data_IF_228283756574
#
_entry.id   IF_228283756574
#
_cell.length_a   1.000
_cell.length_b   1.000
_cell.length_c   1.000
_cell.angle_alpha   90.00
_cell.angle_beta   90.00
_cell.angle_gamma   90.00
#
_symmetry.space_group_name_H-M   'P 1'
#
loop_
_entity.id
_entity.type
_entity.pdbx_description
1 polymer ?
#
# COMPACT_ATOMS: atom_id res chain seq x y z
N UNK A 1 13.50 -12.69 -3.84
CA UNK A 1 13.58 -13.55 -2.73
C UNK A 1 12.75 -13.18 -1.59
N UNK A 2 11.61 -12.43 -1.27
CA UNK A 2 10.68 -12.77 -0.99
C UNK A 2 9.40 -13.44 -1.42
N UNK A 3 9.51 -13.58 -2.95
CA UNK A 3 8.25 -14.30 -3.62
C UNK A 3 8.53 -15.80 -3.25
N UNK A 4 9.92 -16.47 -3.25
CA UNK A 4 10.40 -17.50 -3.29
C UNK A 4 10.19 -18.21 -1.40
N UNK A 5 10.63 -17.25 -1.24
CA UNK A 5 10.99 -17.37 0.67
C UNK A 5 8.58 -17.25 0.73
N UNK A 6 8.11 -16.93 0.95
CA UNK A 6 6.59 -17.03 0.43
C UNK A 6 6.06 -18.10 0.15
N UNK A 7 6.32 -18.26 -0.73
CA UNK A 7 5.60 -19.52 -1.55
C UNK A 7 6.41 -20.60 -1.09
N UNK A 8 7.13 -20.60 -1.05
CA UNK A 8 8.22 -21.86 -0.34
C UNK A 8 7.39 -22.15 1.21
N UNK A 9 7.33 -21.12 2.08
CA UNK A 9 6.86 -21.14 3.43
C UNK A 9 5.19 -21.76 3.12
N UNK A 10 4.74 -20.97 2.07
CA UNK A 10 2.60 -21.49 1.96
C UNK A 10 3.00 -23.01 1.78
N UNK A 11 3.85 -23.38 0.34
CA UNK A 11 3.96 -24.70 0.30
C UNK A 11 4.24 -25.63 1.10
N UNK A 12 5.04 -25.34 2.17
CA UNK A 12 6.02 -26.27 3.18
C UNK A 12 4.32 -25.94 4.34
N UNK A 13 3.95 -25.40 4.78
CA UNK A 13 2.71 -25.40 5.56
C UNK A 13 1.51 -26.48 4.83
N UNK A 14 0.78 -26.01 3.42
CA UNK A 14 -0.16 -26.99 3.27
C UNK A 14 0.19 -28.06 2.49
N UNK A 15 1.52 -28.46 2.64
CA UNK A 15 2.04 -30.14 2.66
C UNK A 15 2.07 -30.91 3.24
N UNK A 16 2.70 -30.04 4.66
CA UNK A 16 3.54 -31.10 6.00
C UNK A 16 2.50 -31.00 6.68
N UNK A 17 1.78 -29.82 7.18
CA UNK A 17 1.22 -29.54 8.05
C UNK A 17 -0.73 -30.25 7.83
N UNK A 18 -1.42 -31.08 9.18
CA UNK A 18 -2.53 -31.58 9.08
C UNK A 18 -3.88 -30.72 9.13
N UNK A 19 -3.38 -29.28 10.03
CA UNK A 19 -4.12 -28.21 10.36
C UNK A 19 -4.12 -26.73 9.25
N UNK A 20 -3.31 -27.55 7.82
CA UNK A 20 -3.85 -26.09 6.68
C UNK A 20 -4.83 -25.53 6.61
N UNK A 21 -5.85 -26.24 6.21
CA UNK A 21 -7.34 -25.71 6.12
C UNK A 21 -8.14 -24.78 7.29
N UNK A 22 -7.25 -25.16 8.97
CA UNK A 22 -7.45 -24.05 9.98
C UNK A 22 -6.85 -22.72 9.80
N UNK A 23 -5.72 -22.89 9.25
CA UNK A 23 -4.37 -21.73 9.39
C UNK A 23 -4.90 -20.82 8.35
N UNK A 24 -5.55 -21.67 7.05
CA UNK A 24 -5.79 -20.61 6.18
C UNK A 24 -7.70 -20.22 6.05
N UNK A 25 -8.13 -20.91 6.71
CA UNK A 25 -9.77 -20.68 6.59
C UNK A 25 -9.59 -19.11 7.22
N UNK A 26 -11.08 -18.18 6.51
CA UNK A 26 -11.43 -17.23 6.55
C UNK A 26 -11.40 -16.85 8.25
N UNK A 27 -10.96 -15.50 8.69
CA UNK A 27 -10.42 -15.60 9.98
C UNK A 27 -9.78 -16.12 10.73
N UNK A 28 -8.90 -16.62 10.22
CA UNK A 28 -7.57 -17.63 10.25
C UNK A 28 -6.79 -16.96 11.22
N UNK A 29 -5.77 -17.27 11.37
CA UNK A 29 -4.34 -16.90 12.35
C UNK A 29 -3.46 -16.02 11.05
N UNK A 30 -3.83 -16.22 10.03
CA UNK A 30 -2.99 -15.68 8.78
C UNK A 30 -3.26 -14.33 8.23
N UNK A 31 -4.57 -14.16 8.46
CA UNK A 31 -5.35 -13.28 7.53
C UNK A 31 -5.57 -12.11 8.75
N UNK A 32 -5.56 -12.36 10.13
CA UNK A 32 -5.46 -11.43 10.68
C UNK A 32 -4.51 -10.17 11.07
N UNK A 33 -2.96 -11.21 11.13
CA UNK A 33 -1.62 -10.64 10.68
C UNK A 33 -1.68 -9.51 9.54
N UNK A 34 -2.19 -10.23 8.82
CA UNK A 34 -2.51 -9.30 6.97
C UNK A 34 -3.83 -7.87 7.20
N UNK A 35 -4.30 -8.05 7.54
CA UNK A 35 -5.37 -7.18 8.05
C UNK A 35 -4.49 -5.59 8.75
N UNK A 36 -4.25 -6.48 9.72
CA UNK A 36 -3.07 -5.28 10.97
C UNK A 36 -1.97 -4.31 10.08
N UNK A 37 -1.56 -5.30 9.61
CA UNK A 37 -0.17 -5.01 8.36
C UNK A 37 -0.11 -4.11 6.96
N UNK A 38 -1.42 -4.32 6.69
CA UNK A 38 -1.91 -3.74 5.52
C UNK A 38 -2.42 -2.19 6.32
N UNK A 39 -3.02 -2.16 7.42
CA UNK A 39 -4.09 -0.99 7.67
C UNK A 39 -2.53 -0.10 8.35
N UNK A 40 -1.49 -1.34 8.79
CA UNK A 40 -0.64 -0.11 9.74
C UNK A 40 -0.01 1.07 8.35
N UNK A 41 -0.14 0.33 6.91
CA UNK A 41 0.39 0.46 5.84
C UNK A 41 -0.30 1.87 5.32
N UNK A 42 -1.47 1.21 5.26
CA UNK A 42 -2.89 2.66 4.52
C UNK A 42 -2.52 3.57 5.88
N UNK A 43 -2.55 3.91 7.12
CA UNK A 43 -2.28 4.73 8.20
C UNK A 43 -1.47 5.68 8.27
N UNK A 44 0.27 4.32 7.75
CA UNK A 44 1.41 5.63 7.53
C UNK A 44 0.98 6.32 6.07
N UNK A 45 0.59 6.10 5.22
CA UNK A 45 1.21 6.40 4.00
C UNK A 45 -0.41 8.11 3.88
N UNK A 46 -1.29 7.60 4.74
CA UNK A 46 -2.69 8.35 5.01
C UNK A 46 -1.83 9.51 5.70
N UNK A 47 -0.79 9.80 6.89
CA UNK A 47 0.04 10.27 7.60
C UNK A 47 0.84 11.30 6.62
N UNK A 48 1.77 10.18 5.68
CA UNK A 48 2.75 10.56 4.15
C UNK A 48 1.98 11.72 3.68
N UNK A 49 1.06 11.53 3.04
CA UNK A 49 0.49 12.60 2.54
C UNK A 49 -0.78 13.61 2.89
N UNK A 50 -0.89 13.47 4.12
CA UNK A 50 -1.34 14.75 5.42
C UNK A 50 0.30 15.59 5.33
N UNK A 51 1.10 15.27 5.93
CA UNK A 51 2.59 15.95 6.05
C UNK A 51 3.18 16.09 5.14
N UNK A 52 3.13 15.93 3.62
CA UNK A 52 3.68 16.11 2.57
C UNK A 52 2.72 16.87 1.26
N UNK A 53 2.60 18.32 1.00
CA UNK A 53 2.07 19.03 0.25
C UNK A 53 2.65 18.70 -1.39
N UNK A 54 3.48 18.05 -1.37
CA UNK A 54 4.61 17.84 -2.37
C UNK A 54 4.01 16.57 -3.53
N UNK A 55 4.50 16.17 -4.64
CA UNK A 55 4.33 15.09 -5.05
C UNK A 55 4.76 14.24 -4.55
N UNK A 56 5.59 13.84 -3.70
CA UNK A 56 5.27 12.55 -2.83
C UNK A 56 3.95 12.23 -1.99
N UNK A 57 3.63 13.33 -1.31
CA UNK A 57 2.45 13.32 -0.39
C UNK A 57 1.31 13.10 -1.18
N UNK A 58 1.51 13.53 -2.55
CA UNK A 58 0.32 13.26 -3.50
C UNK A 58 0.24 12.15 -3.90
N UNK A 59 1.31 11.17 -3.97
CA UNK A 59 1.05 9.86 -4.42
C UNK A 59 0.84 8.84 -3.52
N UNK A 60 1.04 9.15 -2.04
CA UNK A 60 0.68 8.73 -0.85
C UNK A 60 -1.13 8.24 -1.04
N UNK A 61 -2.18 9.21 -1.06
CA UNK A 61 -3.23 9.05 -1.28
C UNK A 61 -3.52 8.50 -2.33
N UNK A 62 -3.85 8.12 -2.98
CA UNK A 62 -4.27 6.90 -3.67
C UNK A 62 -3.57 5.77 -3.43
N UNK A 63 -2.51 5.69 -3.04
CA UNK A 63 -1.56 4.01 -2.55
C UNK A 63 -2.02 3.90 -0.90
N UNK A 64 -2.46 4.63 -0.13
CA UNK A 64 -3.92 4.60 1.00
C UNK A 64 -5.05 4.31 0.82
N UNK A 65 -5.57 5.22 -0.27
CA UNK A 65 -6.74 4.46 -0.54
C UNK A 65 -6.95 3.12 -1.21
N UNK A 66 -6.18 2.35 -1.95
CA UNK A 66 -5.52 1.08 -2.23
C UNK A 66 -5.62 0.28 -0.99
N UNK A 67 -4.86 0.42 -0.71
CA UNK A 67 -4.36 -0.24 0.94
C UNK A 67 -5.45 -0.40 1.47
N UNK A 68 -6.51 0.69 1.92
CA UNK A 68 -7.80 0.86 2.49
C UNK A 68 -8.92 -0.44 2.15
N UNK A 69 -8.73 -0.12 0.42
CA UNK A 69 -9.60 -1.15 -0.12
C UNK A 69 -9.30 -2.60 -0.02
N UNK A 70 -7.77 -3.16 0.12
CA UNK A 70 -7.33 -4.12 0.34
C UNK A 70 -7.42 -4.78 1.86
N UNK A 71 -7.79 -3.87 3.12
CA UNK A 71 -8.17 -3.69 4.18
C UNK A 71 -10.14 -4.68 4.44
N UNK A 72 -10.90 -3.57 3.53
CA UNK A 72 -12.02 -4.30 3.20
C UNK A 72 -12.45 -5.42 2.46
N UNK A 73 -11.04 -5.82 1.70
CA UNK A 73 -11.51 -6.96 0.94
C UNK A 73 -11.05 -8.01 2.47
N UNK A 74 -9.72 -8.05 2.95
CA UNK A 74 -9.68 -9.32 3.70
C UNK A 74 -10.80 -9.57 5.05
N UNK A 75 -11.20 -8.26 5.37
CA UNK A 75 -12.93 -8.71 6.22
C UNK A 75 -13.71 -9.49 5.24
N UNK A 76 -14.05 -10.67 6.03
CA UNK A 76 -15.55 -11.13 5.46
C UNK A 76 -16.71 -10.37 5.76
N UNK A 77 -17.40 -11.19 4.72
CA UNK A 77 -18.73 -10.44 4.79
C UNK A 77 -19.66 -11.52 5.80
N UNK A 78 -20.33 -10.63 6.94
CA UNK A 78 -21.52 -11.38 7.66
C UNK A 78 -21.98 -12.10 7.01
N UNK A 79 -22.12 -11.88 5.92
CA UNK A 79 -23.64 -12.58 5.02
C UNK A 79 -22.98 -13.90 4.14
N UNK A 80 -21.53 -14.00 4.30
CA UNK A 80 -20.46 -15.09 3.93
C UNK A 80 -21.66 -16.38 4.53
N UNK A 81 -21.53 -17.13 3.32
CA UNK A 81 -21.70 -18.96 3.78
C UNK A 81 -20.36 -19.57 4.45
N UNK A 82 -19.45 -18.61 4.16
CA UNK A 82 -17.95 -19.35 4.69
C UNK A 82 -17.77 -18.72 6.27
N UNK A 83 -18.63 -17.59 7.05
CA UNK A 83 -18.37 -16.99 7.79
C UNK A 83 -19.02 -17.68 8.91
N UNK A 84 -17.72 -18.02 9.99
CA UNK A 84 -17.87 -19.29 10.89
C UNK A 84 -17.48 -18.48 12.50
N UNK A 85 -18.00 -16.97 11.89
CA UNK A 85 -18.08 -16.04 13.35
C UNK A 85 -16.51 -15.61 13.75
N UNK A 86 -16.53 -14.34 14.41
CA UNK A 86 -15.40 -13.68 14.13
C UNK A 86 -15.64 -12.03 13.86
N UNK A 87 -14.86 -11.32 13.60
CA UNK A 87 -15.09 -10.19 12.92
C UNK A 87 -15.94 -9.92 11.67
N UNK A 88 -16.21 -9.37 10.91
CA UNK A 88 -16.82 -9.37 9.68
C UNK A 88 -17.66 -8.20 9.53
N UNK A 89 -17.79 -7.67 8.17
CA UNK A 89 -18.42 -6.12 7.73
C UNK A 89 -19.66 -6.51 6.68
N UNK A 90 -20.80 -6.20 7.14
CA UNK A 90 -21.75 -6.12 6.34
C UNK A 90 -21.73 -5.80 5.17
N UNK A 91 -22.08 -6.31 3.74
CA UNK A 91 -21.58 -6.15 2.20
C UNK A 91 -22.27 -4.59 1.99
N UNK A 92 -23.34 -4.14 2.57
CA UNK A 92 -23.74 -2.61 2.52
C UNK A 92 -22.34 -1.67 2.97
N UNK A 93 -21.73 -1.96 3.98
CA UNK A 93 -20.80 -1.13 5.10
C UNK A 93 -19.30 -1.31 3.98
N UNK A 94 -19.43 -2.30 3.06
CA UNK A 94 -17.47 -2.73 2.37
C UNK A 94 -18.61 -1.37 1.34
N UNK A 95 -19.54 -1.37 0.89
CA UNK A 95 -19.45 -0.67 -0.41
C UNK A 95 -19.85 0.93 -0.11
N UNK A 96 -19.68 1.00 1.44
CA UNK A 96 -20.27 2.51 1.79
C UNK A 96 -18.52 3.26 1.59
N UNK A 97 -17.66 2.11 2.93
CA UNK A 97 -16.06 2.50 3.03
C UNK A 97 -15.98 2.55 1.21
N UNK A 98 -15.76 1.70 0.70
CA UNK A 98 -15.25 1.52 -0.75
C UNK A 98 -15.61 3.36 -1.62
N UNK A 99 -16.80 3.63 -1.63
CA UNK A 99 -17.13 4.49 -2.22
C UNK A 99 -16.62 5.80 -1.41
N UNK A 100 -16.67 6.16 0.03
CA UNK A 100 -16.53 6.92 0.53
C UNK A 100 -14.93 7.44 0.48
N UNK A 101 -13.93 6.28 1.06
CA UNK A 101 -12.94 6.61 0.73
C UNK A 101 -11.99 7.06 -0.86
N UNK A 102 -12.88 6.75 -2.10
CA UNK A 102 -12.99 6.96 -2.89
C UNK A 102 -13.28 7.93 -3.55
N UNK A 103 -14.26 8.62 -2.68
CA UNK A 103 -14.87 10.44 -2.64
C UNK A 103 -13.62 11.19 -2.02
N UNK A 104 -13.29 10.63 -1.34
CA UNK A 104 -12.16 11.78 -0.31
C UNK A 104 -10.40 11.55 -0.80
N UNK A 105 -10.37 10.36 -1.66
CA UNK A 105 -9.34 10.52 -2.64
C UNK A 105 -9.87 11.07 -3.78
N UNK A 106 -10.61 11.32 -4.44
CA UNK A 106 -10.97 11.89 -5.75
C UNK A 106 -10.83 13.41 -5.18
N UNK A 107 -10.97 14.04 -3.96
CA UNK A 107 -11.53 15.49 -3.60
C UNK A 107 -9.95 15.82 -3.37
N UNK A 108 -9.03 15.07 -2.45
CA UNK A 108 -7.44 14.86 -1.93
C UNK A 108 -6.98 15.03 -3.57
N UNK A 109 -6.95 14.55 -4.58
CA UNK A 109 -6.66 14.60 -5.93
C UNK A 109 -6.77 16.14 -6.14
N UNK A 110 -8.02 16.72 -6.21
CA UNK A 110 -8.85 17.76 -6.76
C UNK A 110 -8.28 19.10 -6.00
N UNK A 111 -7.79 19.11 -4.64
CA UNK A 111 -7.14 19.99 -4.13
C UNK A 111 -5.56 19.84 -4.09
N UNK A 112 -4.73 18.62 -4.90
CA UNK A 112 -3.50 19.02 -5.36
C UNK A 112 -3.48 18.76 -6.77
N UNK A 113 -4.37 19.29 -7.40
CA UNK A 113 -3.96 19.25 -8.59
C UNK A 113 -2.46 19.63 -9.62
N UNK A 114 -2.37 20.54 -8.91
CA UNK A 114 -1.20 21.04 -9.45
C UNK A 114 0.42 20.63 -9.00
N UNK A 115 0.34 19.00 -8.66
CA UNK A 115 1.41 18.40 -8.04
C UNK A 115 1.05 17.10 -9.64
N UNK A 116 -0.22 16.71 -10.06
CA UNK A 116 -0.28 15.74 -10.85
C UNK A 116 0.66 15.76 -11.83
N UNK A 117 0.51 17.07 -12.29
CA UNK A 117 1.64 17.09 -13.52
C UNK A 117 3.26 17.02 -13.17
N UNK A 118 3.34 16.69 -11.97
CA UNK A 118 4.39 16.65 -11.36
C UNK A 118 5.23 15.16 -10.75
N UNK A 119 3.91 14.72 -10.76
CA UNK A 119 3.42 13.20 -10.41
C UNK A 119 4.03 12.51 -11.53
N UNK A 120 3.77 12.79 -12.69
CA UNK A 120 4.08 11.99 -13.92
C UNK A 120 5.85 12.11 -14.28
N UNK A 121 6.50 12.55 -13.87
CA UNK A 121 7.74 12.98 -14.06
C UNK A 121 8.38 11.89 -13.38
N UNK A 122 9.26 10.99 -14.38
CA UNK A 122 10.49 9.67 -14.23
C UNK A 122 10.60 9.87 -13.38
N UNK A 123 11.10 10.78 -12.50
CA UNK A 123 11.74 11.10 -10.78
C UNK A 123 10.79 10.65 -9.47
N UNK A 124 9.94 11.16 -10.11
CA UNK A 124 8.71 10.83 -8.92
C UNK A 124 7.38 8.97 -8.92
N UNK A 125 7.86 9.03 -10.47
CA UNK A 125 7.06 7.92 -10.46
C UNK A 125 8.09 6.76 -10.34
N UNK A 126 9.28 6.90 -10.51
CA UNK A 126 10.47 5.65 -10.21
C UNK A 126 10.47 5.56 -8.72
N UNK A 127 10.36 6.96 -7.35
CA UNK A 127 10.29 6.02 -6.27
C UNK A 127 9.02 5.17 -5.69
N UNK A 128 7.82 5.02 -6.65
CA UNK A 128 7.15 4.06 -6.43
C UNK A 128 6.85 2.90 -7.06
N UNK A 129 7.85 2.68 -8.03
CA UNK A 129 8.29 1.33 -8.73
C UNK A 129 8.40 0.13 -7.35
N UNK A 130 8.71 0.04 -5.83
CA UNK A 130 9.07 -0.60 -5.40
C UNK A 130 7.37 -1.51 -4.76
N UNK A 131 6.42 -0.68 -5.29
CA UNK A 131 4.87 -1.03 -4.86
C UNK A 131 4.82 -1.94 -5.74
N UNK A 132 4.90 -1.95 -7.54
CA UNK A 132 4.98 -2.62 -8.50
C UNK A 132 5.06 -4.05 -8.36
N UNK A 133 6.43 -4.53 -6.97
CA UNK A 133 6.85 -5.46 -7.20
C UNK A 133 5.95 -6.31 -5.74
N UNK A 134 5.21 -5.49 -4.91
CA UNK A 134 3.73 -5.79 -4.07
C UNK A 134 2.64 -6.30 -4.80
N UNK A 135 2.26 -5.36 -5.80
CA UNK A 135 1.45 -5.82 -6.73
C UNK A 135 1.64 -6.68 -7.77
N UNK A 136 3.07 -7.17 -8.39
CA UNK A 136 2.88 -8.50 -8.92
C UNK A 136 2.72 -9.30 -8.24
N UNK A 137 3.20 -9.23 -6.68
CA UNK A 137 2.86 -10.55 -5.59
C UNK A 137 1.89 -10.87 -5.90
N UNK A 138 0.75 -9.69 -5.17
CA UNK A 138 -1.06 -10.16 -5.50
C UNK A 138 -1.20 -10.34 -6.88
N UNK A 139 -0.74 -9.78 -7.91
CA UNK A 139 -0.96 -10.95 -8.89
C UNK A 139 -0.56 -12.00 -8.80
N UNK A 140 0.41 -12.94 -8.30
CA UNK A 140 0.80 -14.21 -8.54
C UNK A 140 -0.16 -15.01 -7.64
N UNK A 141 -0.48 -14.26 -6.26
CA UNK A 141 -1.37 -15.01 -5.29
C UNK A 141 -2.67 -15.06 -5.80
N UNK A 142 -3.29 -14.31 -6.33
CA UNK A 142 -4.24 -14.69 -7.18
C UNK A 142 -4.32 -15.63 -8.09
N UNK A 143 -3.05 -15.82 -8.91
CA UNK A 143 -3.21 -16.96 -9.97
C UNK A 143 -2.98 -18.55 -8.84
N UNK A 144 -2.54 -18.29 -7.63
CA UNK A 144 -2.21 -19.75 -6.93
C UNK A 144 -3.64 -19.85 -6.56
N UNK A 145 -4.87 -18.90 -5.90
CA UNK A 145 -5.96 -18.99 -5.40
C UNK A 145 -6.58 -20.02 -6.99
N UNK A 146 -6.70 -19.67 -8.02
CA UNK A 146 -6.97 -20.84 -9.12
C UNK A 146 -7.14 -21.75 -9.13
N UNK A 147 -5.30 -22.04 -8.73
CA UNK A 147 -4.71 -23.71 -9.17
C UNK A 147 -5.02 -24.39 -7.77
N UNK A 148 -5.84 -23.68 -6.61
CA UNK A 148 -6.36 -24.65 -5.35
C UNK A 148 -5.01 -24.56 -4.47
N UNK A 149 -3.83 -23.65 -4.58
CA UNK A 149 -3.42 -23.63 -3.53
C UNK A 149 -3.24 -22.00 -2.61
N UNK A 150 -4.04 -22.31 -1.54
CA UNK A 150 -4.51 -21.27 -0.79
C UNK A 150 -3.20 -20.87 -0.16
N UNK A 151 -2.62 -22.02 0.52
CA UNK A 151 -1.44 -21.64 1.58
C UNK A 151 -0.28 -20.89 0.99
N UNK A 152 -0.10 -21.36 -1.08
CA UNK A 152 0.52 -20.33 -1.31
C UNK A 152 0.53 -18.85 -1.72
N UNK A 153 -1.34 -18.63 -1.75
CA UNK A 153 -1.92 -17.25 -1.89
C UNK A 153 -1.71 -16.43 -0.83
N UNK A 154 -2.07 -16.93 0.10
CA UNK A 154 -2.07 -15.94 1.46
C UNK A 154 -0.53 -15.58 1.87
N UNK A 155 0.45 -16.56 1.92
CA UNK A 155 1.85 -16.14 2.13
C UNK A 155 2.47 -15.41 0.87
N UNK A 156 1.88 -15.27 -0.15
CA UNK A 156 2.43 -14.51 -1.33
C UNK A 156 1.32 -12.98 -0.73
N UNK A 157 0.25 -12.83 -0.74
CA UNK A 157 -0.30 -11.95 0.25
C UNK A 157 0.00 -11.04 1.15
N UNK A 158 0.65 -12.41 2.21
CA UNK A 158 1.07 -11.46 3.76
C UNK A 158 2.67 -10.68 3.03
N UNK A 159 3.83 -11.50 1.91
CA UNK A 159 4.78 -11.20 1.79
C UNK A 159 4.41 -9.71 1.32
N UNK A 160 3.47 -9.48 0.15
CA UNK A 160 3.26 -8.31 -0.34
C UNK A 160 2.76 -7.25 0.75
N UNK A 161 1.90 -7.15 1.14
CA UNK A 161 1.62 -6.44 2.73
C UNK A 161 2.84 -5.92 3.54
N UNK A 162 3.82 -6.86 3.95
CA UNK A 162 4.76 -6.78 5.07
C UNK A 162 6.24 -5.62 4.30
N UNK A 163 5.88 -6.06 2.59
CA UNK A 163 6.91 -4.94 1.46
C UNK A 163 6.33 -3.54 1.55
N UNK A 164 4.86 -3.45 0.92
CA UNK A 164 4.21 -1.90 1.27
C UNK A 164 4.35 -1.42 2.69
N UNK A 165 4.68 -2.09 3.67
CA UNK A 165 4.40 -1.68 5.18
C UNK A 165 5.76 -1.13 5.35
N UNK A 166 6.75 -1.56 4.42
CA UNK A 166 8.28 -1.59 4.90
C UNK A 166 8.43 -0.36 4.15
N UNK A 167 8.03 -0.54 2.79
CA UNK A 167 8.09 0.95 2.14
C UNK A 167 7.01 2.05 2.39
N UNK A 168 6.27 1.83 3.20
CA UNK A 168 5.52 2.96 3.68
C UNK A 168 6.47 3.65 4.82
N UNK A 169 7.10 2.59 6.03
CA UNK A 169 8.00 3.07 6.73
C UNK A 169 9.28 4.22 6.26
N UNK A 170 9.59 3.83 4.75
CA UNK A 170 10.44 4.38 4.37
C UNK A 170 10.36 5.62 3.95
N UNK A 171 9.22 5.78 3.16
CA UNK A 171 8.70 7.14 2.83
C UNK A 171 8.40 8.13 4.28
N UNK A 172 8.33 7.40 5.05
CA UNK A 172 7.54 8.35 5.91
C UNK A 172 8.98 8.88 6.31
N UNK A 173 10.13 8.14 6.15
CA UNK A 173 11.32 8.76 7.09
C UNK A 173 11.49 9.65 6.55
N UNK A 174 11.44 9.86 4.42
CA UNK A 174 11.76 11.12 3.70
C UNK A 174 11.10 11.98 3.47
N UNK A 175 9.53 11.76 4.00
CA UNK A 175 9.11 12.87 4.67
C UNK A 175 9.42 13.68 5.92
N UNK A 176 10.39 13.46 6.43
CA UNK A 176 11.16 13.92 7.75
C UNK A 176 12.13 14.70 7.56
N UNK A 177 12.65 14.39 6.51
CA UNK A 177 14.23 15.11 6.05
C UNK A 177 13.55 16.59 5.53
N UNK A 178 14.55 17.55 6.06
CA UNK A 178 14.21 18.72 5.83
C UNK A 178 14.55 18.86 3.94
N UNK A 179 13.14 19.60 2.86
CA UNK A 179 14.04 19.70 2.17
C UNK A 179 15.16 20.93 2.10
N UNK A 180 16.72 20.32 1.39
CA UNK A 180 17.52 21.33 1.30
C UNK A 180 16.62 22.80 0.80
N UNK A 181 16.26 23.75 1.18
CA UNK A 181 15.35 25.27 1.01
C UNK A 181 16.78 25.40 0.08
N UNK A 182 16.08 25.43 -1.29
CA UNK A 182 16.88 25.80 -2.84
C UNK A 182 16.75 27.10 -2.27
N UNK A 183 17.78 27.92 -1.60
CA UNK A 183 17.78 29.22 -1.07
C UNK A 183 18.94 29.12 -2.54
N UNK A 184 18.31 29.42 -3.87
CA UNK A 184 18.91 30.19 -4.78
C UNK A 184 19.74 31.34 -4.50
N UNK A 185 20.67 31.25 -3.97
CA UNK A 185 21.97 32.13 -4.06
C UNK A 185 22.16 32.20 -5.62
N UNK A 186 21.12 33.60 -6.14
CA UNK A 186 21.26 34.23 -6.77
C UNK A 186 22.71 34.90 -6.50
N UNK A 187 23.66 34.44 -6.58
CA UNK A 187 24.83 35.81 -6.67
C UNK A 187 24.82 36.71 -7.74
N UNK A 188 24.24 37.80 -7.11
CA UNK A 188 24.12 39.28 -7.48
C UNK A 188 25.63 39.37 -7.70
N UNK A 189 26.07 38.85 -9.48
CA UNK A 189 27.02 39.24 -9.79
C UNK A 189 27.07 40.69 -10.27
N UNK A 190 27.51 41.57 -9.24
CA UNK A 190 27.53 43.06 -9.41
C UNK A 190 28.38 43.21 -11.19
N UNK A 191 27.15 43.70 -12.05
CA UNK A 191 27.88 44.48 -12.91
C UNK A 191 28.53 44.91 -13.38
N UNK A 192 29.83 45.20 -13.72
CA UNK A 192 31.29 45.77 -13.43
C UNK A 192 30.53 47.32 -14.38
N UNK A 193 30.46 48.17 -13.16
CA UNK A 193 31.26 49.74 -13.23
C UNK A 193 31.83 49.67 -15.05
N UNK A 194 31.46 50.89 -16.08
CA UNK A 194 32.24 51.50 -17.35
C UNK A 194 33.13 51.55 -16.98
N UNK A 195 34.57 51.29 -16.87
CA UNK A 195 35.86 51.74 -16.46
C UNK A 195 35.81 53.19 -17.77
N UNK A 196 35.69 54.90 -17.24
CA UNK A 196 36.02 55.60 -18.86
C UNK A 196 37.60 55.83 -18.71
#
# INVERSE_FOLDING_TARGET
MLLLIGAGIGWFIESETPYAATWFAENGPVEWPQAVVVGLAAVVFAVCAWRSPGPLGTWCIPIAYLLACAIVREMPACESHFYDGGACIERSWKTVLVTTGGAIMLVGFFLRRHNLMAMIKPRWSFVFWPLGIAFLLLIVAEVGEKFGHEGIEEMLEFSAYIHAFCFSVWVFGQTRRPQPTGRSERSHVPFGRPIV
#
